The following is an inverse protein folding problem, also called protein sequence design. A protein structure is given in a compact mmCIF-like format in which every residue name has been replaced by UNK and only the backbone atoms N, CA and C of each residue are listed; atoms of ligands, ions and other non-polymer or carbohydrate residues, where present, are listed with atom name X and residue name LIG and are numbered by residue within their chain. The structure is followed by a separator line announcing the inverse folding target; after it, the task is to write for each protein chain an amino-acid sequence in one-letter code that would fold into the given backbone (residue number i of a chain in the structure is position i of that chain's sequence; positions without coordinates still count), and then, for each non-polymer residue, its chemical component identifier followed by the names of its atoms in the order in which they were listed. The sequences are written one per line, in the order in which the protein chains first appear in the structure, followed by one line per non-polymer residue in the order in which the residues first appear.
data_IF_838626692526
#
_entry.id   IF_838626692526
#
_cell.length_a   1.000
_cell.length_b   1.000
_cell.length_c   1.000
_cell.angle_alpha   90.00
_cell.angle_beta   90.00
_cell.angle_gamma   90.00
#
_symmetry.space_group_name_H-M   'P 1'
#
loop_
_entity.id
_entity.type
_entity.pdbx_description
1 polymer ?
#
# COMPACT_ATOMS: atom_id res chain seq x y z
N UNK A 1 -21.90 -18.23 -39.76
CA UNK A 1 -21.79 -19.46 -40.64
C UNK A 1 -21.66 -20.53 -38.94
N UNK A 2 -21.54 -21.64 -39.05
CA UNK A 2 -22.12 -22.54 -38.32
C UNK A 2 -20.54 -23.87 -38.41
N UNK A 3 -19.87 -23.97 -37.26
CA UNK A 3 -18.98 -24.72 -36.84
C UNK A 3 -19.17 -26.00 -36.71
N UNK A 4 -19.86 -26.31 -35.87
CA UNK A 4 -20.74 -27.80 -35.83
C UNK A 4 -19.92 -28.74 -34.83
N UNK A 5 -18.91 -29.40 -34.86
CA UNK A 5 -18.60 -30.21 -33.80
C UNK A 5 -17.12 -29.30 -34.35
N UNK A 6 -16.11 -30.16 -32.75
CA UNK A 6 -14.71 -29.65 -33.22
C UNK A 6 -14.24 -28.82 -33.05
N UNK A 7 -12.78 -28.26 -32.94
CA UNK A 7 -12.62 -26.97 -32.38
C UNK A 7 -12.40 -26.18 -33.75
N UNK A 8 -13.42 -25.06 -34.29
CA UNK A 8 -13.57 -24.69 -35.42
C UNK A 8 -12.73 -23.28 -34.89
N UNK A 9 -12.45 -22.67 -36.58
CA UNK A 9 -12.27 -21.43 -36.78
C UNK A 9 -13.16 -20.75 -38.46
N UNK A 10 -13.54 -19.57 -37.25
CA UNK A 10 -14.72 -18.73 -38.01
C UNK A 10 -14.37 -17.06 -38.55
N UNK A 11 -14.84 -16.67 -39.47
CA UNK A 11 -14.17 -15.54 -40.02
C UNK A 11 -15.53 -14.30 -40.72
N UNK A 12 -16.23 -13.44 -39.92
CA UNK A 12 -17.26 -12.68 -40.35
C UNK A 12 -16.54 -12.00 -41.45
N UNK A 13 -15.05 -11.23 -41.32
CA UNK A 13 -15.06 -10.38 -42.25
C UNK A 13 -15.45 -9.03 -42.37
N UNK A 14 -15.80 -7.93 -43.80
CA UNK A 14 -16.62 -7.36 -43.45
C UNK A 14 -18.35 -7.10 -43.61
N UNK A 15 -19.34 -7.46 -42.70
CA UNK A 15 -20.45 -7.52 -42.80
C UNK A 15 -21.40 -6.88 -41.42
N UNK A 16 -22.46 -7.64 -40.89
CA UNK A 16 -23.12 -8.18 -40.16
C UNK A 16 -23.32 -9.20 -39.71
N UNK A 17 -22.46 -10.22 -39.19
CA UNK A 17 -22.56 -11.91 -39.05
C UNK A 17 -22.51 -12.07 -37.87
N UNK A 18 -23.22 -13.51 -38.25
CA UNK A 18 -23.69 -14.36 -36.82
C UNK A 18 -22.84 -15.30 -37.39
N UNK A 19 -21.91 -15.84 -36.39
CA UNK A 19 -21.16 -17.09 -36.00
C UNK A 19 -21.21 -17.94 -35.12
N UNK A 20 -21.13 -18.83 -35.07
CA UNK A 20 -21.75 -20.38 -34.53
C UNK A 20 -20.29 -21.37 -34.16
N UNK A 21 -19.81 -21.47 -33.08
CA UNK A 21 -18.80 -22.25 -32.91
C UNK A 21 -19.40 -23.81 -32.38
N UNK A 22 -20.61 -23.67 -31.28
CA UNK A 22 -21.22 -24.86 -30.69
C UNK A 22 -20.49 -26.13 -30.28
N UNK A 23 -19.87 -26.60 -30.29
CA UNK A 23 -18.89 -28.23 -29.70
C UNK A 23 -17.98 -27.75 -30.25
N UNK A 24 -17.00 -28.26 -28.94
CA UNK A 24 -15.39 -27.87 -28.99
C UNK A 24 -14.93 -26.17 -29.05
N UNK A 25 -13.93 -26.18 -28.97
CA UNK A 25 -12.61 -25.18 -28.40
C UNK A 25 -12.59 -24.27 -29.37
N UNK A 26 -13.84 -23.56 -30.02
CA UNK A 26 -13.67 -22.63 -31.21
C UNK A 26 -13.40 -21.31 -31.61
N UNK A 27 -12.81 -21.10 -32.49
CA UNK A 27 -12.17 -19.35 -32.77
C UNK A 27 -13.29 -18.45 -33.35
N UNK A 28 -13.45 -17.83 -33.16
CA UNK A 28 -14.68 -16.85 -33.68
C UNK A 28 -13.93 -15.33 -33.90
N UNK A 29 -14.15 -14.67 -35.32
CA UNK A 29 -13.56 -13.80 -35.62
C UNK A 29 -14.75 -12.87 -36.26
N UNK A 30 -15.30 -12.11 -35.83
CA UNK A 30 -16.54 -10.99 -36.52
C UNK A 30 -16.07 -10.17 -37.41
N UNK A 31 -14.91 -8.93 -36.59
CA UNK A 31 -14.45 -8.51 -38.45
C UNK A 31 -14.88 -6.86 -37.94
N UNK A 32 -15.67 -6.47 -38.90
CA UNK A 32 -16.03 -5.55 -39.36
C UNK A 32 -17.14 -5.40 -39.24
N UNK A 33 -18.31 -4.35 -38.85
CA UNK A 33 -19.65 -4.03 -38.30
C UNK A 33 -20.44 -5.06 -36.88
N UNK A 34 -21.41 -4.93 -37.20
CA UNK A 34 -22.21 -4.99 -35.71
C UNK A 34 -22.78 -6.83 -35.78
N UNK A 35 -21.47 -7.57 -35.45
CA UNK A 35 -21.16 -8.99 -35.57
C UNK A 35 -22.22 -9.48 -34.21
N UNK A 36 -22.62 -10.66 -34.15
CA UNK A 36 -22.90 -12.11 -33.10
C UNK A 36 -22.57 -13.00 -33.07
N UNK A 37 -21.47 -12.96 -32.11
CA UNK A 37 -20.82 -14.50 -31.82
C UNK A 37 -21.04 -15.59 -31.22
N UNK A 38 -21.28 -16.76 -31.02
CA UNK A 38 -21.61 -17.21 -30.30
C UNK A 38 -20.80 -18.69 -30.25
N UNK A 39 -20.17 -18.95 -29.09
CA UNK A 39 -19.41 -19.84 -28.64
C UNK A 39 -20.05 -21.25 -28.72
N UNK A 40 -20.23 -21.35 -27.16
CA UNK A 40 -21.23 -22.91 -27.29
C UNK A 40 -20.71 -23.82 -26.27
N UNK A 41 -20.47 -24.87 -26.04
CA UNK A 41 -19.44 -25.97 -25.11
C UNK A 41 -18.15 -25.70 -25.35
N UNK A 42 -17.60 -25.93 -24.62
CA UNK A 42 -15.94 -25.22 -25.13
C UNK A 42 -15.24 -24.43 -24.45
N UNK A 43 -13.70 -24.00 -24.87
CA UNK A 43 -13.26 -22.99 -24.35
C UNK A 43 -12.92 -22.15 -25.57
N UNK A 44 -13.98 -21.35 -25.54
CA UNK A 44 -14.08 -20.39 -27.23
C UNK A 44 -13.30 -19.25 -26.78
N UNK A 45 -13.04 -18.31 -27.84
CA UNK A 45 -12.50 -17.38 -28.66
C UNK A 45 -12.97 -16.89 -29.30
N UNK A 46 -13.61 -15.27 -28.76
CA UNK A 46 -14.60 -14.78 -29.61
C UNK A 46 -13.85 -13.05 -29.25
N UNK A 47 -13.50 -12.83 -30.86
CA UNK A 47 -13.40 -11.10 -30.95
C UNK A 47 -14.31 -10.34 -31.81
N UNK A 48 -15.09 -9.66 -31.39
CA UNK A 48 -16.03 -9.27 -32.14
C UNK A 48 -15.17 -8.56 -33.32
N UNK A 49 -14.54 -6.92 -32.58
CA UNK A 49 -13.33 -6.33 -33.89
C UNK A 49 -13.92 -5.17 -33.87
N UNK A 50 -14.58 -4.54 -34.88
CA UNK A 50 -15.13 -3.32 -34.77
C UNK A 50 -16.87 -3.00 -35.34
N UNK A 51 -17.20 -2.53 -34.68
CA UNK A 51 -18.99 -2.34 -34.80
C UNK A 51 -19.54 -2.15 -33.26
N UNK A 52 -20.89 -2.63 -33.15
CA UNK A 52 -21.19 -3.00 -32.07
C UNK A 52 -21.87 -4.09 -31.74
N UNK A 53 -21.08 -5.27 -31.19
CA UNK A 53 -21.19 -6.60 -31.28
C UNK A 53 -21.90 -7.07 -29.92
N UNK A 54 -21.56 -8.49 -30.32
CA UNK A 54 -22.43 -9.29 -29.39
C UNK A 54 -22.02 -10.80 -29.58
N UNK A 55 -20.99 -11.17 -27.77
CA UNK A 55 -20.66 -12.28 -27.53
C UNK A 55 -21.28 -12.83 -26.25
N UNK A 56 -21.33 -14.03 -27.02
CA UNK A 56 -21.62 -15.17 -25.98
C UNK A 56 -20.62 -15.92 -25.94
N UNK A 57 -19.91 -16.50 -24.43
CA UNK A 57 -19.38 -17.56 -24.59
C UNK A 57 -19.76 -18.64 -24.59
N UNK A 58 -20.68 -18.81 -23.33
CA UNK A 58 -21.87 -20.04 -23.29
C UNK A 58 -20.88 -21.40 -22.22
N UNK A 59 -20.73 -22.75 -22.59
CA UNK A 59 -20.05 -23.29 -21.25
C UNK A 59 -18.45 -23.43 -21.61
N UNK A 60 -17.40 -23.11 -20.47
CA UNK A 60 -16.41 -23.31 -20.62
C UNK A 60 -15.38 -21.78 -20.45
N UNK A 61 -14.56 -22.55 -20.17
CA UNK A 61 -13.41 -20.90 -19.80
C UNK A 61 -12.81 -20.33 -21.13
N UNK A 62 -13.96 -19.51 -21.23
CA UNK A 62 -14.11 -18.66 -22.77
C UNK A 62 -13.21 -17.24 -22.62
N UNK A 63 -12.10 -16.76 -23.67
CA UNK A 63 -12.17 -15.70 -23.82
C UNK A 63 -13.16 -14.47 -25.27
N UNK A 64 -13.19 -13.32 -24.40
CA UNK A 64 -14.15 -12.69 -25.31
C UNK A 64 -13.37 -10.83 -25.13
N UNK A 65 -13.62 -10.22 -26.39
CA UNK A 65 -13.08 -9.19 -26.69
C UNK A 65 -13.93 -8.28 -27.84
N UNK A 66 -14.51 -7.16 -27.30
CA UNK A 66 -15.14 -6.61 -27.99
C UNK A 66 -14.78 -6.02 -29.36
N UNK A 67 -13.38 -5.16 -28.76
CA UNK A 67 -12.66 -4.70 -29.42
C UNK A 67 -13.27 -2.78 -30.12
N UNK A 68 -13.36 -2.36 -31.10
CA UNK A 68 -13.59 -0.95 -31.01
C UNK A 68 -15.48 -0.99 -30.97
N UNK A 69 -15.67 0.11 -30.46
CA UNK A 69 -17.39 -0.33 -30.50
C UNK A 69 -18.06 0.21 -28.65
N UNK A 70 -19.08 -0.11 -29.21
CA UNK A 70 -20.11 -0.24 -27.87
C UNK A 70 -20.98 -2.04 -27.52
N UNK A 71 -20.10 -2.51 -26.83
CA UNK A 71 -20.10 -4.05 -26.92
C UNK A 71 -20.79 -4.77 -25.94
N UNK A 72 -21.48 -5.77 -26.03
CA UNK A 72 -21.98 -6.69 -25.01
C UNK A 72 -21.46 -7.88 -25.39
N UNK A 73 -20.66 -8.31 -24.36
CA UNK A 73 -20.32 -9.39 -23.60
C UNK A 73 -20.89 -10.40 -22.78
N UNK A 74 -20.95 -11.63 -22.65
CA UNK A 74 -21.64 -12.78 -21.77
C UNK A 74 -20.41 -13.68 -21.84
N UNK A 75 -19.92 -14.23 -21.01
CA UNK A 75 -18.95 -15.38 -20.62
C UNK A 75 -20.26 -16.42 -20.45
N UNK A 76 -20.72 -16.33 -19.50
CA UNK A 76 -21.92 -17.66 -19.32
C UNK A 76 -21.72 -19.03 -18.13
N UNK A 77 -21.34 -20.17 -18.39
CA UNK A 77 -20.67 -21.18 -17.18
C UNK A 77 -19.35 -21.37 -17.69
N UNK A 78 -18.41 -20.97 -16.35
CA UNK A 78 -16.78 -21.24 -16.71
C UNK A 78 -16.26 -20.25 -16.19
N UNK A 79 -15.09 -19.94 -16.23
CA UNK A 79 -14.23 -18.83 -15.57
C UNK A 79 -13.97 -18.43 -16.43
N UNK A 80 -14.15 -16.99 -16.96
CA UNK A 80 -14.10 -16.66 -18.00
C UNK A 80 -13.59 -15.11 -17.95
N UNK A 81 -13.14 -14.63 -19.40
CA UNK A 81 -11.94 -13.33 -19.76
C UNK A 81 -12.70 -12.73 -20.23
N UNK A 82 -12.78 -10.90 -20.44
CA UNK A 82 -13.42 -9.83 -21.03
C UNK A 82 -12.31 -9.25 -21.00
N UNK A 83 -11.53 -8.62 -22.17
CA UNK A 83 -10.29 -7.79 -22.62
C UNK A 83 -10.96 -6.46 -23.23
N UNK A 84 -10.48 -5.76 -22.32
CA UNK A 84 -10.69 -3.96 -23.06
C UNK A 84 -9.22 -3.39 -23.01
N UNK A 85 -9.24 -2.42 -23.99
CA UNK A 85 -8.24 -2.23 -24.35
C UNK A 85 -8.45 -0.49 -24.59
N UNK A 86 -7.53 0.77 -24.77
CA UNK A 86 -7.59 1.86 -25.11
C UNK A 86 -8.37 2.08 -26.51
N UNK A 87 -9.57 2.48 -26.76
CA UNK A 87 -10.43 2.64 -27.92
C UNK A 87 -10.97 1.80 -28.16
N UNK A 88 -11.33 0.96 -27.71
CA UNK A 88 -12.56 -0.14 -27.28
C UNK A 88 -13.61 0.77 -27.23
N UNK A 89 -13.85 1.37 -26.32
CA UNK A 89 -15.23 2.56 -25.69
C UNK A 89 -16.07 2.01 -24.85
N UNK A 90 -17.62 1.67 -24.75
CA UNK A 90 -18.39 1.84 -23.55
C UNK A 90 -19.04 0.38 -23.67
N UNK A 91 -18.46 -0.41 -22.91
CA UNK A 91 -18.66 -2.00 -23.18
C UNK A 91 -19.71 -2.46 -21.81
N UNK A 92 -20.01 -3.63 -21.93
CA UNK A 92 -20.66 -3.93 -21.22
C UNK A 92 -20.50 -5.75 -20.87
N UNK A 93 -19.71 -6.36 -19.85
CA UNK A 93 -19.86 -8.11 -19.54
C UNK A 93 -20.15 -7.88 -18.07
N UNK A 94 -20.85 -9.26 -18.70
CA UNK A 94 -21.64 -10.34 -17.61
C UNK A 94 -20.36 -11.22 -17.67
N UNK A 95 -20.13 -11.81 -16.30
CA UNK A 95 -19.07 -13.11 -16.45
C UNK A 95 -19.94 -14.10 -16.51
N UNK A 96 -20.70 -14.19 -15.82
CA UNK A 96 -21.89 -15.61 -15.36
C UNK A 96 -21.86 -16.03 -14.35
N UNK A 97 -21.37 -17.25 -14.14
CA UNK A 97 -21.30 -18.43 -13.30
C UNK A 97 -19.79 -18.74 -13.72
N UNK A 98 -19.10 -18.70 -12.28
CA UNK A 98 -17.67 -19.25 -12.32
C UNK A 98 -16.69 -17.74 -11.56
N UNK A 99 -15.57 -18.11 -12.13
CA UNK A 99 -14.49 -16.76 -11.26
C UNK A 99 -14.41 -16.46 -12.51
N UNK A 100 -15.03 -14.87 -12.92
CA UNK A 100 -14.69 -14.21 -13.62
C UNK A 100 -13.55 -13.04 -14.06
N UNK A 101 -13.20 -12.69 -15.18
CA UNK A 101 -11.82 -12.09 -15.08
C UNK A 101 -12.33 -10.43 -15.79
N UNK A 102 -12.42 -9.49 -15.83
CA UNK A 102 -12.26 -8.29 -16.30
C UNK A 102 -11.01 -7.99 -16.64
N UNK A 103 -9.96 -7.67 -17.64
CA UNK A 103 -8.87 -7.11 -17.86
C UNK A 103 -9.02 -5.73 -18.92
N UNK A 104 -8.42 -4.71 -17.91
CA UNK A 104 -8.37 -3.81 -18.41
C UNK A 104 -7.09 -2.97 -18.70
N UNK A 105 -6.77 -2.70 -19.98
CA UNK A 105 -5.33 -2.35 -20.70
C UNK A 105 -5.42 -0.68 -20.59
N UNK A 106 -4.51 0.08 -19.64
CA UNK A 106 -4.19 1.36 -19.66
C UNK A 106 -3.45 1.79 -21.51
N UNK A 107 -2.83 2.69 -21.05
CA UNK A 107 -2.17 3.42 -22.10
C UNK A 107 -0.83 4.14 -21.59
N UNK A 108 0.21 4.46 -22.85
CA UNK A 108 1.29 4.58 -22.53
C UNK A 108 1.76 5.98 -21.93
N UNK A 109 0.86 6.64 -21.23
CA UNK A 109 0.58 8.00 -20.59
C UNK A 109 -0.24 8.20 -19.65
N UNK A 110 -0.24 9.13 -18.58
CA UNK A 110 -1.24 9.19 -17.65
C UNK A 110 -2.57 9.02 -17.24
N UNK A 111 -3.07 8.45 -17.29
CA UNK A 111 -4.58 8.29 -17.05
C UNK A 111 -4.75 8.22 -15.67
N UNK A 112 -6.40 8.72 -15.31
CA UNK A 112 -6.99 8.42 -14.13
C UNK A 112 -8.02 7.12 -14.79
N UNK A 113 -7.81 6.37 -13.42
CA UNK A 113 -8.86 5.19 -13.70
C UNK A 113 -9.91 5.04 -12.53
N UNK A 114 -10.73 5.12 -12.10
CA UNK A 114 -12.08 4.36 -11.06
C UNK A 114 -13.03 3.29 -11.29
N UNK A 115 -12.53 2.58 -10.29
CA UNK A 115 -13.48 1.10 -10.06
C UNK A 115 -14.48 1.49 -9.11
N UNK A 116 -15.69 1.34 -9.29
CA UNK A 116 -16.95 1.80 -8.14
C UNK A 116 -17.65 0.16 -8.19
N UNK A 117 -18.46 -0.11 -7.08
CA UNK A 117 -19.26 -1.05 -6.70
C UNK A 117 -21.02 -0.63 -7.35
N UNK A 118 -21.19 -1.28 -7.78
CA UNK A 118 -22.62 -0.61 -8.50
C UNK A 118 -23.64 -1.35 -7.49
N UNK A 119 -24.91 -0.86 -7.26
CA UNK A 119 -26.02 -0.97 -6.22
C UNK A 119 -27.04 -2.47 -6.36
N UNK A 120 -26.48 -2.72 -7.59
CA UNK A 120 -27.10 -4.14 -7.72
C UNK A 120 -25.83 -5.55 -7.99
N UNK A 121 -24.60 -5.29 -7.53
CA UNK A 121 -23.97 -6.22 -7.60
C UNK A 121 -23.42 -5.60 -8.98
N UNK A 122 -21.37 -5.98 -9.52
CA UNK A 122 -20.64 -5.93 -10.21
C UNK A 122 -20.18 -4.34 -10.06
N UNK A 123 -19.44 -3.55 -11.45
CA UNK A 123 -18.55 -2.23 -11.20
C UNK A 123 -18.71 -1.80 -12.11
N UNK A 124 -18.52 -0.42 -11.90
CA UNK A 124 -17.94 0.50 -13.00
C UNK A 124 -16.86 0.62 -13.18
N UNK A 125 -15.93 0.93 -14.36
CA UNK A 125 -15.14 1.27 -14.41
C UNK A 125 -14.80 2.76 -15.23
N UNK A 126 -14.23 3.53 -15.01
CA UNK A 126 -14.09 5.03 -15.65
C UNK A 126 -13.11 5.26 -16.06
N UNK A 127 -12.53 5.87 -17.12
CA UNK A 127 -11.02 6.14 -17.41
C UNK A 127 -10.89 7.42 -18.30
N UNK A 128 -10.87 8.79 -17.65
CA UNK A 128 -10.71 10.16 -17.67
C UNK A 128 -9.76 10.20 -19.30
N UNK A 129 -9.20 9.42 -19.93
CA UNK A 129 -8.69 9.20 -21.18
C UNK A 129 -9.61 8.59 -21.68
N UNK A 130 -10.76 9.82 -22.83
CA UNK A 130 -11.45 9.17 -23.94
C UNK A 130 -12.97 9.01 -23.04
N UNK A 131 -13.22 9.83 -21.91
CA UNK A 131 -14.28 9.11 -20.90
C UNK A 131 -14.95 8.18 -21.45
N UNK A 132 -14.78 6.83 -21.28
CA UNK A 132 -14.92 5.97 -21.23
C UNK A 132 -15.86 5.01 -19.80
N UNK A 133 -16.90 3.90 -20.51
CA UNK A 133 -17.25 3.25 -19.45
C UNK A 133 -17.44 2.08 -19.23
N UNK A 134 -17.12 1.08 -19.00
CA UNK A 134 -17.17 -0.57 -18.81
C UNK A 134 -18.37 -0.39 -17.79
N UNK A 135 -19.29 -1.36 -17.70
CA UNK A 135 -20.08 -1.75 -16.57
C UNK A 135 -20.21 -3.82 -16.53
N UNK A 136 -20.05 -4.13 -15.78
CA UNK A 136 -19.61 -5.74 -15.14
C UNK A 136 -20.66 -5.76 -14.30
N UNK A 137 -20.80 -6.93 -14.32
CA UNK A 137 -21.68 -7.70 -13.57
C UNK A 137 -21.34 -9.29 -13.18
N UNK A 138 -21.23 -10.02 -11.84
CA UNK A 138 -20.84 -11.42 -12.20
C UNK A 138 -19.40 -11.37 -12.50
N UNK A 139 -18.60 -10.18 -11.77
CA UNK A 139 -16.97 -10.46 -11.68
C UNK A 139 -16.17 -10.36 -10.82
N UNK A 140 -15.51 -11.22 -10.66
CA UNK A 140 -14.66 -11.89 -9.34
C UNK A 140 -13.33 -11.28 -9.19
N UNK A 141 -12.64 -11.20 -10.22
CA UNK A 141 -11.29 -10.56 -10.42
C UNK A 141 -11.42 -9.43 -11.38
N UNK A 142 -10.84 -8.67 -11.72
CA UNK A 142 -10.20 -6.98 -12.27
C UNK A 142 -8.47 -7.38 -11.88
N UNK A 143 -8.04 -7.51 -13.73
CA UNK A 143 -6.78 -7.28 -13.81
C UNK A 143 -6.76 -5.27 -14.25
N UNK A 144 -5.52 -4.76 -13.62
CA UNK A 144 -5.77 -3.41 -14.56
C UNK A 144 -4.47 -3.28 -15.04
N UNK A 145 -3.92 -2.83 -15.94
CA UNK A 145 -2.45 -2.60 -16.43
C UNK A 145 -2.34 -1.05 -16.85
N UNK A 146 -1.40 -0.36 -15.49
CA UNK A 146 -1.26 0.98 -16.45
C UNK A 146 -0.45 1.19 -17.23
N UNK A 147 0.20 0.36 -17.31
CA UNK A 147 1.33 0.13 -18.65
C UNK A 147 2.32 1.55 -18.45
N UNK A 148 2.36 3.03 -18.33
CA UNK A 148 3.33 4.07 -17.64
C UNK A 148 2.59 5.12 -18.45
N UNK A 149 3.50 5.94 -17.77
CA UNK A 149 2.64 7.22 -17.51
C UNK A 149 3.04 7.35 -16.06
N UNK A 150 2.18 8.55 -15.26
CA UNK A 150 1.99 8.46 -14.43
C UNK A 150 0.26 8.15 -13.66
N UNK A 151 -0.06 7.17 -13.61
CA UNK A 151 -1.36 6.76 -13.49
C UNK A 151 -1.72 7.09 -11.68
N UNK A 152 -3.28 7.19 -12.23
CA UNK A 152 -3.80 6.94 -10.73
C UNK A 152 -4.87 6.19 -10.91
N UNK A 153 -4.96 4.58 -9.86
CA UNK A 153 -5.67 3.52 -10.39
C UNK A 153 -6.57 3.65 -9.07
N UNK A 154 -8.11 4.06 -8.89
CA UNK A 154 -8.73 3.93 -7.95
C UNK A 154 -9.51 3.30 -7.10
N UNK A 155 -9.38 1.91 -6.79
CA UNK A 155 -10.23 1.01 -6.29
C UNK A 155 -11.18 1.35 -5.63
N UNK A 156 -11.15 2.45 -4.67
CA UNK A 156 -11.52 2.26 -2.89
C UNK A 156 -13.51 2.82 -3.37
N UNK A 157 -13.90 3.05 -4.62
CA UNK A 157 -15.21 2.61 -4.34
C UNK A 157 -15.49 1.58 -4.63
N UNK A 158 -14.92 0.33 -4.55
CA UNK A 158 -15.15 -1.13 -4.62
C UNK A 158 -15.43 -1.49 -3.36
N UNK A 159 -16.42 -2.44 -3.18
CA UNK A 159 -16.90 -2.38 -1.62
C UNK A 159 -17.10 -3.67 -1.36
N UNK A 160 -17.54 -4.56 -2.40
CA UNK A 160 -17.36 -6.56 -2.26
C UNK A 160 -15.93 -6.74 -2.38
N UNK A 161 -16.02 -7.25 -1.07
CA UNK A 161 -14.89 -7.90 -0.13
C UNK A 161 -14.69 -9.51 -0.90
N UNK A 162 -15.26 -10.21 -1.98
CA UNK A 162 -15.40 -11.56 -2.61
C UNK A 162 -14.70 -11.15 -4.38
N UNK A 163 -14.26 -9.76 -4.61
CA UNK A 163 -13.55 -9.36 -5.58
C UNK A 163 -12.32 -8.98 -5.13
N UNK A 164 -10.94 -9.45 -6.23
CA UNK A 164 -10.13 -9.12 -6.29
C UNK A 164 -9.27 -8.27 -7.25
N UNK A 165 -9.27 -6.84 -7.01
CA UNK A 165 -8.59 -6.01 -7.58
C UNK A 165 -7.06 -6.66 -7.87
N UNK A 166 -6.19 -6.70 -8.96
CA UNK A 166 -4.94 -7.09 -9.65
C UNK A 166 -4.43 -5.51 -10.07
N UNK A 167 -3.76 -4.68 -9.77
CA UNK A 167 -3.55 -3.83 -10.07
C UNK A 167 -1.87 -3.10 -10.02
N UNK A 168 -1.50 -3.16 -11.64
CA UNK A 168 -0.33 -3.02 -12.04
C UNK A 168 -0.17 -1.35 -12.26
N UNK A 169 0.61 -0.35 -11.84
CA UNK A 169 0.84 1.18 -12.30
C UNK A 169 1.83 1.05 -13.17
N UNK A 170 2.90 0.02 -13.26
CA UNK A 170 3.75 0.02 -14.77
C UNK A 170 4.98 0.73 -14.35
N UNK A 171 4.85 1.92 -15.61
CA UNK A 171 5.96 2.75 -15.68
C UNK A 171 6.03 4.37 -15.45
N UNK A 172 6.64 4.92 -14.23
CA UNK A 172 6.28 5.98 -14.10
C UNK A 172 5.91 6.28 -12.52
N UNK A 173 5.35 7.54 -11.85
CA UNK A 173 5.35 7.92 -10.42
C UNK A 173 3.81 7.37 -10.25
N UNK A 174 3.10 6.38 -10.05
CA UNK A 174 1.69 6.26 -9.69
C UNK A 174 1.52 6.11 -8.59
N UNK A 175 -0.21 6.06 -8.39
CA UNK A 175 -0.89 6.01 -7.16
C UNK A 175 -2.04 5.03 -7.44
N UNK A 176 -1.91 4.17 -6.57
CA UNK A 176 -2.78 2.58 -7.02
C UNK A 176 -3.51 2.76 -5.40
N UNK A 177 -4.97 2.44 -5.54
CA UNK A 177 -5.59 2.66 -4.23
C UNK A 177 -6.33 1.39 -4.51
N UNK A 178 -6.59 -0.02 -3.93
CA UNK A 178 -7.29 -1.20 -3.83
C UNK A 178 -8.82 -0.78 -3.55
N UNK A 179 -9.36 -1.57 -2.84
CA UNK A 179 -10.85 -1.76 -2.57
C UNK A 179 -11.05 -2.25 -1.35
N UNK A 180 -12.31 -3.54 -1.57
CA UNK A 180 -12.25 -4.44 -0.37
C UNK A 180 -11.84 -5.81 -1.37
N UNK A 181 -11.91 -6.35 -0.59
CA UNK A 181 -10.91 -8.06 -0.84
C UNK A 181 -9.46 -8.07 -0.74
N UNK A 182 -8.79 -9.08 -0.85
CA UNK A 182 -7.66 -9.33 -0.69
C UNK A 182 -6.92 -9.22 -2.03
N UNK A 183 -6.35 -7.55 -2.87
CA UNK A 183 -5.80 -6.94 -3.49
C UNK A 183 -4.40 -7.44 -3.85
N UNK A 184 -4.09 -7.71 -5.09
CA UNK A 184 -2.88 -7.32 -5.70
C UNK A 184 -2.39 -5.91 -5.81
N UNK A 185 -1.04 -5.03 -5.80
CA UNK A 185 -0.79 -3.70 -5.84
C UNK A 185 0.53 -4.46 -6.21
N UNK A 186 1.19 -3.76 -7.54
CA UNK A 186 2.39 -3.48 -8.03
C UNK A 186 2.66 -2.38 -8.87
N UNK A 187 3.86 -1.53 -8.05
CA UNK A 187 3.65 -0.08 -8.45
C UNK A 187 4.57 0.05 -9.96
N UNK A 188 5.69 -1.22 -9.53
CA UNK A 188 6.62 -0.95 -11.08
C UNK A 188 7.92 -0.49 -10.74
N UNK A 189 8.16 0.21 -12.32
CA UNK A 189 9.28 1.20 -12.09
C UNK A 189 8.36 2.59 -11.74
N UNK A 190 9.22 3.10 -10.99
CA UNK A 190 8.28 4.26 -9.85
C UNK A 190 8.82 5.19 -9.07
N UNK A 191 8.18 5.87 -8.19
CA UNK A 191 8.17 6.32 -7.09
C UNK A 191 6.40 5.92 -6.69
N UNK A 192 6.36 4.92 -6.22
CA UNK A 192 5.19 5.00 -6.41
C UNK A 192 3.79 5.04 -4.86
N UNK A 193 2.68 4.94 -4.79
CA UNK A 193 2.05 5.10 -3.65
C UNK A 193 0.83 4.06 -3.27
N UNK A 194 0.85 3.12 -2.58
CA UNK A 194 0.31 2.12 -2.46
C UNK A 194 -0.91 2.25 -1.16
N UNK A 195 -2.50 1.56 -1.32
CA UNK A 195 -3.16 2.35 0.08
C UNK A 195 -4.12 0.68 -0.79
N UNK A 196 -3.54 -0.70 0.45
CA UNK A 196 -4.43 -1.66 0.05
C UNK A 196 -5.74 -1.71 0.18
N UNK A 197 -6.55 -0.86 1.24
CA UNK A 197 -7.68 -0.81 2.20
C UNK A 197 -8.44 -1.55 2.66
N UNK A 198 -9.29 -2.40 2.26
CA UNK A 198 -10.00 -3.58 3.60
C UNK A 198 -9.95 -4.71 2.49
N UNK A 199 -8.61 -5.27 3.58
CA UNK A 199 -8.44 -7.14 3.37
C UNK A 199 -7.04 -7.46 3.79
N UNK A 200 -6.92 -8.93 3.35
CA UNK A 200 -5.01 -8.97 3.56
C UNK A 200 -4.66 -9.04 2.27
N UNK A 201 -4.31 -7.92 2.15
CA UNK A 201 -3.06 -7.59 0.57
C UNK A 201 -1.96 -7.17 0.46
N UNK A 202 -1.59 -7.58 -0.91
CA UNK A 202 -0.48 -7.75 -1.15
C UNK A 202 -0.01 -6.91 -2.21
N UNK A 203 1.29 -6.22 -1.37
CA UNK A 203 1.70 -4.97 -2.37
C UNK A 203 3.43 -4.90 -2.46
N UNK A 204 3.60 -4.95 -3.72
CA UNK A 204 5.10 -4.67 -4.23
C UNK A 204 5.37 -3.07 -4.80
N UNK A 205 6.20 -2.51 -4.27
CA UNK A 205 6.75 -1.27 -4.50
C UNK A 205 7.82 -1.04 -6.28
N UNK A 206 8.44 -2.43 -6.10
CA UNK A 206 9.45 -2.56 -7.56
C UNK A 206 10.36 -1.69 -7.40
N UNK A 207 10.96 -0.81 -8.59
CA UNK A 207 12.07 0.38 -8.84
C UNK A 207 11.90 1.40 -8.10
N UNK A 208 12.53 2.23 -7.45
CA UNK A 208 12.54 3.27 -6.93
C UNK A 208 12.47 3.72 -5.45
N UNK A 209 12.04 4.54 -5.37
CA UNK A 209 11.19 5.11 -3.43
C UNK A 209 10.07 4.80 -3.45
N UNK A 210 9.15 3.77 -3.17
CA UNK A 210 7.88 3.16 -2.73
C UNK A 210 7.39 3.75 -1.57
N UNK A 211 6.16 3.79 -1.60
CA UNK A 211 5.18 3.63 -0.19
C UNK A 211 4.04 3.23 -0.08
N UNK A 212 3.85 2.49 1.10
CA UNK A 212 2.55 1.70 1.17
C UNK A 212 2.11 2.21 2.55
N UNK A 213 0.30 2.61 2.25
CA UNK A 213 -0.03 3.18 3.49
C UNK A 213 -1.10 2.30 4.09
N UNK A 214 -0.63 1.87 5.46
CA UNK A 214 -2.37 1.04 6.14
C UNK A 214 -2.99 2.08 6.97
N UNK A 215 -4.72 2.10 7.15
CA UNK A 215 -4.86 2.59 7.79
C UNK A 215 -5.67 1.56 8.57
N UNK A 216 -6.27 2.64 9.77
CA UNK A 216 -7.09 1.62 10.41
C UNK A 216 -8.80 1.01 9.92
N UNK A 217 -8.68 -0.33 9.82
CA UNK A 217 -9.76 -0.65 9.27
C UNK A 217 -9.33 -2.25 7.99
N UNK A 218 -8.03 -1.52 7.72
CA UNK A 218 -7.32 -2.45 6.31
C UNK A 218 -7.04 -3.82 7.26
N UNK A 219 -6.70 -5.15 6.65
CA UNK A 219 -6.52 -6.27 6.96
C UNK A 219 -4.81 -6.40 7.41
N UNK A 220 -4.71 -7.87 7.31
CA UNK A 220 -3.01 -8.30 7.37
C UNK A 220 -2.36 -8.08 6.09
N UNK A 221 -1.69 -6.76 6.14
CA UNK A 221 -0.79 -6.66 4.66
C UNK A 221 0.33 -7.58 4.44
N UNK A 222 0.67 -7.44 3.51
CA UNK A 222 2.28 -7.63 2.90
C UNK A 222 2.52 -6.20 1.99
N UNK A 223 3.95 -6.20 2.24
CA UNK A 223 4.63 -5.04 1.21
C UNK A 223 5.76 -5.62 1.07
N UNK A 224 6.29 -5.54 -0.29
CA UNK A 224 7.67 -5.68 -0.31
C UNK A 224 8.11 -4.73 -1.08
N UNK A 225 8.89 -3.39 -0.51
CA UNK A 225 9.28 -2.19 -1.44
C UNK A 225 10.24 -2.57 -2.32
N UNK A 226 10.68 -3.61 -2.48
CA UNK A 226 11.62 -3.79 -3.99
C UNK A 226 12.71 -3.46 -3.63
N UNK A 227 13.27 -2.00 -4.76
CA UNK A 227 14.78 -1.23 -5.22
C UNK A 227 14.62 0.21 -5.12
N UNK A 228 14.75 0.34 -3.80
CA UNK A 228 15.02 1.88 -3.96
C UNK A 228 14.89 2.35 -2.44
N UNK A 229 14.66 3.38 -2.20
CA UNK A 229 14.73 3.33 -0.39
C UNK A 229 13.10 3.57 -0.31
N UNK A 230 12.45 2.49 0.35
CA UNK A 230 10.97 2.51 0.52
C UNK A 230 10.45 2.74 1.92
N UNK A 231 9.38 2.97 2.09
CA UNK A 231 8.53 3.75 3.32
C UNK A 231 7.29 2.75 3.69
N UNK A 232 6.98 2.04 4.52
CA UNK A 232 5.92 1.50 5.07
C UNK A 232 5.31 3.04 5.91
N UNK A 233 4.06 3.48 5.77
CA UNK A 233 3.02 4.06 6.55
C UNK A 233 2.33 3.56 7.19
N UNK A 234 2.60 4.35 8.56
CA UNK A 234 1.23 3.11 9.44
C UNK A 234 0.41 4.06 10.40
N UNK A 235 -0.92 4.24 9.81
CA UNK A 235 -1.94 5.18 10.62
C UNK A 235 -2.47 4.27 11.78
N UNK A 236 -1.76 5.07 12.58
CA UNK A 236 -3.25 4.80 14.01
C UNK A 236 -4.93 4.78 14.24
N UNK A 237 -5.08 4.73 15.26
CA UNK A 237 -7.21 4.90 15.30
C UNK A 237 -7.38 6.31 15.67
N UNK A 238 -6.26 6.80 16.53
CA UNK A 238 -6.92 7.93 17.23
C UNK A 238 -7.37 8.06 18.59
N UNK A 239 -6.77 6.28 19.08
CA UNK A 239 -7.82 5.86 20.66
C UNK A 239 -5.84 5.16 21.20
N UNK A 240 -6.14 4.72 22.55
CA UNK A 240 -4.72 4.39 23.23
C UNK A 240 -4.75 2.57 22.32
N UNK A 241 -3.39 2.55 21.74
CA UNK A 241 -2.74 1.50 20.75
C UNK A 241 -1.46 1.25 21.53
N UNK A 242 -1.54 -0.18 21.52
CA UNK A 242 -0.67 -0.65 21.33
C UNK A 242 -0.03 -1.19 20.14
N UNK A 243 1.76 -0.22 19.54
CA UNK A 243 2.46 -1.31 18.03
C UNK A 243 3.70 -1.56 18.78
N UNK A 244 4.13 -2.38 18.08
CA UNK A 244 5.48 -2.88 17.89
C UNK A 244 6.15 -3.23 16.42
N UNK A 245 7.09 -2.53 16.16
CA UNK A 245 8.23 -3.42 14.82
C UNK A 245 9.02 -4.20 15.67
N UNK A 246 9.44 -5.17 14.93
CA UNK A 246 10.13 -6.12 14.90
C UNK A 246 11.03 -6.65 13.83
N UNK A 247 12.60 -6.62 13.53
CA UNK A 247 13.16 -7.40 12.38
C UNK A 247 12.83 -8.71 12.08
N UNK A 248 12.33 -9.04 11.16
CA UNK A 248 11.90 -10.16 10.28
C UNK A 248 13.74 -10.87 9.75
N UNK A 249 13.40 -11.81 9.90
CA UNK A 249 14.47 -13.39 9.17
C UNK A 249 14.85 -13.14 8.00
N UNK A 250 13.83 -12.65 6.78
CA UNK A 250 13.73 -12.09 5.59
C UNK A 250 14.25 -10.77 5.32
N UNK A 251 14.81 -10.12 6.21
CA UNK A 251 15.22 -9.07 6.26
C UNK A 251 14.85 -7.54 6.34
N UNK A 252 13.22 -7.79 6.28
CA UNK A 252 12.34 -6.72 6.41
C UNK A 252 11.48 -6.74 7.95
N UNK A 253 10.62 -6.05 7.81
CA UNK A 253 9.93 -5.97 9.68
C UNK A 253 8.47 -6.25 9.54
N UNK A 254 8.32 -6.47 10.76
CA UNK A 254 6.72 -6.66 11.39
C UNK A 254 6.28 -5.91 11.88
N UNK A 255 5.46 -4.94 11.53
CA UNK A 255 4.31 -4.30 12.38
C UNK A 255 3.17 -4.64 12.72
N UNK A 256 3.43 -4.84 14.40
CA UNK A 256 1.81 -5.34 14.72
C UNK A 256 1.36 -4.02 15.58
N UNK A 257 -0.32 -4.18 15.95
CA UNK A 257 -1.06 -3.83 16.42
C UNK A 257 -2.16 -4.61 16.92
N UNK A 258 -2.16 -3.97 18.70
CA UNK A 258 -2.94 -5.30 19.44
C UNK A 258 -4.70 -5.15 18.78
N UNK A 259 -5.17 -3.67 18.57
CA UNK A 259 -6.35 -3.45 17.86
C UNK A 259 -6.87 -4.10 16.96
N UNK A 260 -7.32 -5.28 16.67
CA UNK A 260 -7.91 -6.18 15.38
C UNK A 260 -6.91 -7.14 15.38
N UNK A 261 -5.80 -7.04 15.98
CA UNK A 261 -4.45 -7.94 15.81
C UNK A 261 -4.08 -8.00 14.36
N UNK A 262 -3.72 -6.62 13.83
CA UNK A 262 -3.54 -6.67 12.86
C UNK A 262 -1.99 -6.90 12.69
N UNK A 263 -1.23 -7.49 11.56
CA UNK A 263 0.20 -7.56 11.39
C UNK A 263 0.48 -6.96 9.74
N UNK A 264 1.22 -6.47 9.90
CA UNK A 264 2.03 -6.12 8.75
C UNK A 264 3.43 -6.81 8.29
N UNK A 265 3.86 -7.52 7.02
CA UNK A 265 4.77 -8.00 6.90
C UNK A 265 5.81 -8.01 5.45
N UNK A 266 7.18 -6.80 5.88
CA UNK A 266 7.34 -6.31 5.18
C UNK A 266 8.78 -6.68 4.93
N UNK A 267 9.77 -6.70 3.21
CA UNK A 267 10.70 -7.07 2.76
C UNK A 267 11.20 -5.62 1.84
N UNK A 268 12.55 -5.53 1.95
CA UNK A 268 13.33 -4.64 1.40
C UNK A 268 12.28 -2.94 1.20
N UNK A 269 12.32 -2.65 2.69
CA UNK A 269 11.66 -1.70 3.74
C UNK A 269 12.90 -0.79 3.96
N UNK A 270 13.49 0.46 4.07
CA UNK A 270 14.29 1.33 4.51
C UNK A 270 13.40 2.49 5.48
N UNK A 271 12.49 2.65 5.40
CA UNK A 271 11.69 3.82 6.33
C UNK A 271 10.48 2.92 7.02
N UNK A 272 10.15 3.14 8.28
CA UNK A 272 8.71 3.25 8.72
C UNK A 272 8.36 4.65 9.32
N UNK A 273 7.35 4.70 9.10
CA UNK A 273 6.55 5.86 9.50
C UNK A 273 5.33 5.36 10.36
N UNK A 274 5.28 5.86 11.58
CA UNK A 274 4.53 5.62 12.55
C UNK A 274 3.67 6.56 13.07
N UNK A 275 2.58 6.90 13.62
CA UNK A 275 1.59 7.48 13.71
C UNK A 275 0.78 7.21 14.62
N UNK A 276 0.99 7.59 15.60
CA UNK A 276 -0.54 7.04 16.54
C UNK A 276 -1.64 8.11 16.95
N UNK A 277 -1.54 8.92 15.62
CA UNK A 277 -2.84 10.67 15.89
C UNK A 277 -3.07 10.71 17.59
N UNK A 278 -3.85 10.14 18.18
CA UNK A 278 -4.36 10.30 19.83
C UNK A 278 -4.65 9.30 20.15
N UNK A 279 -4.92 9.41 21.62
CA UNK A 279 -5.01 8.14 22.32
C UNK A 279 -3.73 8.51 23.58
N UNK A 280 -3.58 7.37 24.48
CA UNK A 280 -2.05 7.17 24.94
C UNK A 280 -1.97 5.96 24.28
N UNK A 281 -0.40 6.20 23.76
CA UNK A 281 -0.02 5.14 22.71
C UNK A 281 1.27 4.70 23.27
N UNK A 282 1.49 3.06 23.33
CA UNK A 282 2.53 2.42 23.07
C UNK A 282 3.39 1.78 22.11
N UNK A 283 3.95 2.83 21.43
CA UNK A 283 5.08 2.37 20.25
C UNK A 283 6.50 2.44 20.46
N UNK A 284 6.78 0.33 20.22
CA UNK A 284 7.80 -0.11 20.73
C UNK A 284 8.96 -0.76 19.07
N UNK A 285 9.13 0.28 18.73
CA UNK A 285 10.18 -0.34 18.26
C UNK A 285 11.51 -1.11 18.38
N UNK A 286 11.98 -1.41 19.43
CA UNK A 286 12.91 -1.96 20.09
C UNK A 286 13.16 -3.46 19.67
N UNK A 287 12.17 -3.86 19.03
CA UNK A 287 12.49 -5.41 18.31
C UNK A 287 13.06 -5.22 16.78
N UNK A 288 12.99 -3.51 16.23
CA UNK A 288 13.54 -3.40 15.04
C UNK A 288 15.61 -3.54 15.24
N UNK A 289 16.14 -4.32 14.96
CA UNK A 289 17.65 -4.40 14.84
C UNK A 289 18.31 -4.30 13.57
N UNK A 290 17.65 -3.63 12.97
CA UNK A 290 18.88 -3.16 11.06
C UNK A 290 19.21 -2.02 11.59
N UNK A 291 20.46 -1.48 11.63
CA UNK A 291 20.93 -0.07 11.48
C UNK A 291 20.68 0.82 10.57
N UNK A 292 20.35 -0.23 9.34
CA UNK A 292 20.10 0.83 8.21
C UNK A 292 18.59 1.22 7.85
N UNK A 293 17.61 1.06 8.49
CA UNK A 293 16.38 1.56 8.99
C UNK A 293 16.18 2.36 9.58
N UNK A 294 15.73 3.40 9.60
CA UNK A 294 14.57 4.64 10.48
C UNK A 294 13.61 4.46 10.56
N UNK A 295 13.40 4.57 11.94
CA UNK A 295 11.48 4.65 12.02
C UNK A 295 11.70 6.57 12.52
N UNK A 296 10.11 6.44 11.79
CA UNK A 296 9.81 7.89 11.64
C UNK A 296 8.30 7.38 13.31
N UNK A 297 8.40 8.33 14.07
CA UNK A 297 7.35 7.91 15.18
C UNK A 297 6.70 8.94 15.61
N UNK A 298 5.41 9.47 15.25
CA UNK A 298 4.95 10.39 15.95
C UNK A 298 3.47 9.46 17.27
N UNK A 299 3.75 10.18 18.20
CA UNK A 299 2.92 9.87 19.14
C UNK A 299 1.48 10.64 18.95
N UNK A 300 1.00 11.83 19.09
CA UNK A 300 0.31 12.89 18.34
C UNK A 300 -0.27 12.93 20.05
N UNK A 301 -1.50 13.02 19.70
CA UNK A 301 -2.63 13.39 21.71
C UNK A 301 -2.54 12.65 22.63
N UNK A 302 -1.92 12.66 23.25
CA UNK A 302 -1.76 11.69 24.14
C UNK A 302 -1.06 11.71 25.41
N UNK A 303 -0.78 10.76 26.21
CA UNK A 303 0.65 10.59 26.85
C UNK A 303 1.62 9.27 26.67
N UNK A 304 2.21 9.57 25.54
CA UNK A 304 2.81 8.47 24.58
C UNK A 304 3.99 7.74 25.62
N UNK A 305 4.16 6.98 24.95
CA UNK A 305 5.55 5.90 25.41
C UNK A 305 6.17 5.11 23.96
N UNK A 306 6.99 6.25 23.15
CA UNK A 306 7.32 5.66 21.94
C UNK A 306 8.97 5.21 22.52
N UNK A 307 9.45 4.11 22.09
CA UNK A 307 10.53 3.52 21.81
C UNK A 307 11.44 3.26 20.27
N UNK A 308 12.60 3.90 19.86
CA UNK A 308 13.10 3.46 18.24
C UNK A 308 13.42 2.15 18.58
N UNK A 309 14.53 1.66 18.02
CA UNK A 309 15.04 0.77 17.90
C UNK A 309 16.74 1.00 17.39
N UNK A 310 16.94 -0.25 16.44
CA UNK A 310 18.94 -0.04 15.98
C UNK A 310 18.04 1.13 14.61
N UNK A 311 19.37 2.50 14.18
CA UNK A 311 18.70 3.20 13.02
C UNK A 311 18.88 4.44 13.82
N UNK A 312 19.02 5.96 12.84
CA UNK A 312 19.00 6.82 13.52
C UNK A 312 17.54 7.47 13.56
N UNK A 313 16.83 7.04 14.19
CA UNK A 313 14.87 7.16 14.31
C UNK A 313 15.02 8.83 14.84
N UNK A 314 13.58 9.34 14.56
CA UNK A 314 13.09 10.41 14.84
C UNK A 314 11.78 10.35 15.45
N UNK A 315 11.94 10.36 16.78
CA UNK A 315 10.66 10.36 17.62
C UNK A 315 10.10 11.64 18.14
N UNK A 316 8.65 11.86 17.59
CA UNK A 316 7.81 12.90 18.08
C UNK A 316 6.63 12.85 19.06
N UNK A 317 6.45 13.57 20.33
CA UNK A 317 5.86 12.76 21.29
C UNK A 317 4.20 13.46 21.26
N UNK A 318 4.34 14.48 20.30
CA UNK A 318 3.02 15.75 20.22
C UNK A 318 2.68 16.31 21.29
N UNK A 319 1.47 16.06 22.07
CA UNK A 319 0.75 16.44 22.73
C UNK A 319 0.15 15.96 24.15
N UNK A 320 0.98 16.49 25.46
CA UNK A 320 0.69 15.34 26.51
C UNK A 320 2.15 15.06 27.17
N UNK A 321 2.46 14.26 27.51
CA UNK A 321 3.66 13.73 28.85
C UNK A 321 3.73 12.27 28.25
N UNK A 322 4.97 13.19 27.99
CA UNK A 322 5.49 11.75 26.44
C UNK A 322 6.68 11.12 27.12
N UNK A 323 6.80 10.04 27.06
CA UNK A 323 8.26 9.08 26.91
C UNK A 323 8.93 8.84 25.93
N UNK A 324 10.31 9.29 25.50
CA UNK A 324 10.83 8.95 23.84
C UNK A 324 12.05 8.21 24.85
N UNK A 325 12.00 7.11 24.03
CA UNK A 325 13.69 6.11 24.03
C UNK A 325 14.07 6.12 22.77
N UNK A 326 15.17 6.49 22.01
CA UNK A 326 15.86 6.92 20.62
C UNK A 326 15.84 4.98 20.30
N UNK A 327 16.85 4.80 21.36
CA UNK A 327 17.50 3.47 21.05
C UNK A 327 19.12 3.11 20.31
N UNK A 328 19.53 2.47 19.60
CA UNK A 328 21.10 2.92 18.94
C UNK A 328 21.02 3.23 17.68
N UNK A 329 21.80 4.29 17.61
CA UNK A 329 21.98 4.98 16.36
C UNK A 329 22.21 6.65 16.83
N UNK A 330 21.93 7.56 15.81
CA UNK A 330 22.02 9.34 16.30
C UNK A 330 20.52 9.73 16.17
N UNK A 331 20.18 10.06 17.20
CA UNK A 331 18.17 9.72 17.40
C UNK A 331 17.89 11.29 17.06
N UNK A 332 16.69 11.48 17.28
CA UNK A 332 15.86 12.93 16.78
C UNK A 332 14.96 12.59 18.00
N UNK A 333 14.61 13.22 19.46
CA UNK A 333 13.77 13.38 20.20
C UNK A 333 13.24 14.46 20.09
N UNK A 334 12.07 15.05 19.96
CA UNK A 334 10.88 16.05 20.34
C UNK A 334 9.81 15.76 20.97
N UNK A 335 10.09 16.24 22.36
CA UNK A 335 8.43 15.82 22.98
C UNK A 335 7.53 16.52 22.86
N UNK A 336 7.48 18.18 22.53
CA UNK A 336 6.35 19.01 21.95
C UNK A 336 5.79 19.61 23.34
N UNK A 337 4.36 19.40 23.20
CA UNK A 337 3.62 19.85 24.44
C UNK A 337 3.48 19.58 25.85
N UNK A 338 3.91 19.63 26.67
CA UNK A 338 3.56 19.23 27.98
C UNK A 338 5.01 18.53 29.00
N UNK A 339 4.81 17.62 29.65
CA UNK A 339 6.07 17.32 31.05
C UNK A 339 6.55 16.50 30.26
N UNK A 340 7.45 15.92 29.18
CA UNK A 340 8.18 15.10 28.74
C UNK A 340 9.48 14.67 29.14
N UNK A 341 9.26 13.15 29.13
CA UNK A 341 10.84 12.78 29.51
C UNK A 341 11.71 11.61 28.37
N UNK A 342 13.08 12.45 28.27
CA UNK A 342 13.82 11.56 27.15
C UNK A 342 14.23 10.50 27.91
N UNK A 343 14.26 9.75 27.71
CA UNK A 343 15.01 8.70 28.50
C UNK A 343 16.26 7.60 27.74
N UNK A 344 17.20 7.91 28.67
CA UNK A 344 18.47 7.25 28.21
C UNK A 344 18.36 5.56 28.96
N UNK A 345 18.98 4.46 28.86
CA UNK A 345 19.47 3.06 28.99
C UNK A 345 20.83 2.55 28.49
N UNK A 346 20.95 1.82 29.66
CA UNK A 346 21.94 1.23 29.47
C UNK A 346 22.14 -0.34 28.16
N UNK A 347 20.73 -0.43 28.18
CA UNK A 347 20.37 -1.88 27.30
C UNK A 347 20.30 -1.84 26.12
N UNK A 348 20.44 -0.23 25.24
CA UNK A 348 20.38 0.02 24.33
C UNK A 348 21.78 -0.09 23.59
N UNK A 349 23.17 0.27 23.89
CA UNK A 349 23.79 -0.60 24.85
C UNK A 349 24.76 -1.32 23.80
N UNK A 350 25.06 -0.88 22.23
CA UNK A 350 26.23 -1.20 21.05
C UNK A 350 27.56 -1.11 20.87
N UNK A 351 28.36 -0.15 21.73
CA UNK A 351 29.35 0.22 21.80
C UNK A 351 30.10 1.08 20.79
N UNK A 352 29.40 1.79 19.78
CA UNK A 352 29.65 3.13 19.07
C UNK A 352 29.08 4.00 19.63
N UNK A 353 29.84 5.47 19.47
CA UNK A 353 29.55 6.74 20.01
C UNK A 353 28.60 6.86 19.17
N UNK A 354 27.50 7.40 19.67
CA UNK A 354 26.22 7.73 18.88
C UNK A 354 26.10 9.49 19.46
N UNK A 355 25.14 10.17 18.59
CA UNK A 355 24.74 11.51 19.25
C UNK A 355 23.28 11.49 18.66
N UNK A 356 22.76 11.67 20.02
CA UNK A 356 21.50 11.99 20.02
C UNK A 356 21.40 13.74 20.25
N UNK A 357 19.91 14.12 19.81
CA UNK A 357 19.46 15.19 19.80
C UNK A 357 18.39 15.54 20.25
N UNK A 358 18.27 16.28 21.31
CA UNK A 358 16.90 16.51 21.76
C UNK A 358 16.31 18.27 21.31
N UNK A 359 15.31 17.86 20.81
CA UNK A 359 14.86 19.35 20.14
C UNK A 359 13.46 19.70 21.45
N UNK A 360 13.73 20.64 21.19
CA UNK A 360 12.07 21.85 22.03
C UNK A 360 12.34 21.31 23.36
N UNK A 361 13.60 21.04 24.66
CA UNK A 361 13.48 20.77 25.81
C UNK A 361 13.23 22.34 26.32
N UNK A 362 11.73 21.80 27.73
CA UNK A 362 11.45 22.65 27.85
C UNK A 362 11.15 22.38 29.91
N UNK A 363 12.03 22.85 30.48
CA UNK A 363 11.87 22.88 31.93
C UNK A 363 11.01 23.59 32.73
N UNK A 364 10.02 24.84 31.83
CA UNK A 364 9.01 25.18 32.12
C UNK A 364 7.71 24.53 32.10
N UNK A 365 7.96 23.56 30.93
CA UNK A 365 6.71 22.70 30.62
C UNK A 365 6.78 21.80 31.47
N UNK A 366 7.64 21.36 31.95
CA UNK A 366 8.25 19.97 33.49
C UNK A 366 9.14 19.07 32.36
N UNK A 367 10.16 19.43 31.31
CA UNK A 367 10.74 17.86 30.79
C UNK A 367 11.50 17.55 31.78
N UNK A 368 11.98 16.24 31.72
CA UNK A 368 13.35 15.60 31.93
C UNK A 368 14.13 14.96 30.96
N UNK A 369 15.26 14.93 31.62
CA UNK A 369 16.16 14.00 31.03
C UNK A 369 16.42 12.77 32.36
N UNK A 370 15.94 11.66 31.57
CA UNK A 370 15.76 10.22 32.52
C UNK A 370 17.17 9.35 32.42
N UNK A 371 18.13 9.71 33.44
CA UNK A 371 19.48 8.69 33.56
C UNK A 371 18.82 7.87 34.37
N UNK A 372 18.04 7.55 34.96
CA UNK A 372 17.85 6.48 36.12
C UNK A 372 18.23 4.99 36.13
N UNK A 373 18.51 4.59 34.18
CA UNK A 373 19.14 3.46 33.66
C UNK A 373 19.86 3.43 33.49
N UNK A 374 21.02 4.70 33.63
CA UNK A 374 22.36 5.04 32.44
C UNK A 374 23.27 5.46 33.67
N UNK A 375 24.65 5.19 33.71
CA UNK A 375 25.74 6.04 34.73
C UNK A 375 25.37 7.88 34.90
N UNK A 376 26.17 8.35 35.47
CA UNK A 376 25.95 9.88 35.55
C UNK A 376 26.44 10.46 34.67
N UNK A 377 26.26 11.96 34.49
CA UNK A 377 26.86 12.48 32.93
C UNK A 377 28.30 12.88 33.61
N UNK A 378 29.43 12.20 32.85
CA UNK A 378 30.53 12.25 33.41
C UNK A 378 31.27 13.54 32.28
N UNK A 379 31.10 14.44 31.66
CA UNK A 379 31.35 15.61 30.98
C UNK A 379 30.17 16.21 30.50
N UNK A 380 30.13 18.06 30.23
CA UNK A 380 29.17 18.66 29.71
C UNK A 380 29.85 19.58 29.66
N UNK A 381 29.16 20.23 27.96
CA UNK A 381 29.97 21.42 26.99
C UNK A 381 28.82 21.92 26.66
N UNK A 382 28.84 23.36 26.50
CA UNK A 382 28.01 24.28 25.74
C UNK A 382 28.52 24.45 24.29
N UNK A 383 28.25 23.93 22.99
CA UNK A 383 28.76 24.20 21.82
C UNK A 383 27.50 25.42 21.09
N UNK A 384 27.92 26.41 20.56
CA UNK A 384 27.42 27.53 20.40
C UNK A 384 25.82 27.81 21.05
N UNK A 385 25.00 27.34 21.02
CA UNK A 385 23.35 27.62 21.75
C UNK A 385 23.15 26.21 22.56
N UNK A 386 23.78 25.15 21.76
CA UNK A 386 23.38 23.72 22.81
C UNK A 386 24.50 23.06 23.65
N UNK A 387 23.71 22.71 24.79
CA UNK A 387 24.19 21.76 25.61
C UNK A 387 24.65 20.51 25.61
N UNK A 388 25.69 20.08 25.00
CA UNK A 388 26.15 18.66 24.97
C UNK A 388 26.36 17.96 26.47
N UNK A 389 26.04 16.70 26.47
CA UNK A 389 26.57 15.85 27.67
C UNK A 389 26.74 14.59 27.44
N UNK A 390 27.96 14.12 27.83
CA UNK A 390 28.80 12.81 27.64
C UNK A 390 28.15 11.95 29.13
N UNK A 391 27.51 10.92 28.50
CA UNK A 391 26.67 9.67 29.51
C UNK A 391 27.93 8.82 30.13
N UNK A 392 27.60 8.34 31.39
CA UNK A 392 28.99 7.31 31.39
C UNK A 392 27.83 5.89 31.66
N UNK A 393 28.30 4.94 30.70
CA UNK A 393 27.47 3.70 30.42
C UNK A 393 27.10 3.64 29.52
N UNK A 394 26.20 2.41 28.80
CA UNK A 394 25.07 3.03 27.64
C UNK A 394 26.35 2.99 26.62
N UNK A 395 25.64 3.27 25.43
CA UNK A 395 26.40 3.61 23.76
C UNK A 395 27.51 4.46 24.14
N UNK A 396 27.45 5.25 25.12
CA UNK A 396 28.80 7.00 25.24
C UNK A 396 27.89 7.46 24.65
N UNK A 397 26.97 7.98 24.54
CA UNK A 397 26.17 8.88 23.93
C UNK A 397 27.00 10.24 24.24
N UNK A 398 26.69 11.68 23.01
CA UNK A 398 26.55 12.75 23.21
C UNK A 398 24.82 12.77 22.89
N UNK A 399 24.40 13.26 23.91
CA UNK A 399 22.89 13.90 23.99
C UNK A 399 23.20 15.31 23.95
N UNK A 400 22.69 15.74 22.81
CA UNK A 400 22.57 17.51 22.34
C UNK A 400 21.47 17.93 22.77
N UNK A 401 20.93 18.88 23.52
CA UNK A 401 20.10 19.73 23.99
C UNK A 401 19.86 20.66 23.20
N UNK A 402 19.26 21.14 22.14
CA UNK A 402 19.17 22.59 21.52
C UNK A 402 18.63 23.27 22.25
N UNK A 403 19.55 24.56 22.32
CA UNK A 403 18.83 25.44 22.77
C UNK A 403 19.12 25.99 23.78
N UNK A 404 19.70 25.11 25.00
CA UNK A 404 19.88 24.90 26.07
C UNK A 404 21.22 25.50 26.47
N UNK A 405 21.54 26.20 27.10
CA UNK A 405 22.64 27.34 27.37
C UNK A 405 23.56 26.77 28.24
N UNK A 406 22.66 26.30 29.91
CA UNK A 406 23.37 25.69 30.79
C UNK A 406 22.51 24.80 31.24
N UNK A 407 23.84 23.37 32.10
CA UNK A 407 23.10 22.10 32.73
C UNK A 407 22.60 22.65 33.57
N UNK A 408 22.47 23.96 34.74
CA UNK A 408 21.67 24.21 35.78
C UNK A 408 20.34 24.60 34.75
N UNK A 409 20.05 24.35 33.24
CA UNK A 409 18.46 24.76 33.12
C UNK A 409 17.84 23.53 32.74
N UNK A 410 18.44 21.86 33.35
CA UNK A 410 18.04 21.01 32.82
C UNK A 410 17.99 19.91 34.02
N UNK A 411 16.60 19.64 34.31
CA UNK A 411 16.13 18.54 35.06
C UNK A 411 16.47 17.12 35.03
N UNK A 412 17.06 16.73 35.71
CA UNK A 412 17.73 14.81 35.55
C UNK A 412 16.61 14.15 36.88
N UNK A 413 16.51 13.24 36.39
CA UNK A 413 15.90 12.06 36.75
C UNK A 413 17.08 10.40 36.91
N UNK A 414 17.06 10.83 38.16
CA UNK A 414 18.78 9.97 39.33
C UNK A 414 18.23 9.21 39.70
N UNK A 415 18.69 7.91 40.04
CA UNK A 415 18.94 6.96 41.48
C UNK A 415 18.66 7.46 42.60
#
# INVERSE_FOLDING_TARGET
MDGGNGNDRLFGNNGHDRLLGRRGNDSLDGGAGNDRLFGGEGDDRLLGGSGRDTLDGGNGNDFLQGGVGNDVAFGGEGDDRFTWNPGDGDDTFDGGGGTDTLIFNGANGAERMTITTLAGGGFVFFRDLGDITVNTTNVERVDVDGLGGNDTIDGSGQTDANVVLDISGGAGDDSLEGGAGNDILDGGDGNDIMIGNRGDDDASGGLGNDSFQWDPGDGDDVFDGGGGTDTLIFNGAGADEIMTVTTQANGGFQFFRDVASITIDTTNVERVEVDGLGGNDSIDGSGQTNIAVALEITGGDGNDTLTGGAGNDTLIGGAGNDSLTGGAGNDSLTGSAGADAFVFSAETANAVTETDLIVGYSEAEGDVIDLRTVGAVIDDNVVGTDLQLTLAGGDNDIVVVQGVASIDDVTFLLI
#
